data_IF_221995834785
#
_entry.id   IF_221995834785
#
_cell.length_a   1.000
_cell.length_b   1.000
_cell.length_c   1.000
_cell.angle_alpha   90.00
_cell.angle_beta   90.00
_cell.angle_gamma   90.00
#
_symmetry.space_group_name_H-M   'P 1'
#
loop_
_entity.id
_entity.type
_entity.pdbx_description
1 polymer ?
#
# COMPACT_ATOMS: atom_id res chain seq x y z
N UNK A 1 -49.13 47.19 37.00
CA UNK A 1 -47.90 47.42 36.62
C UNK A 1 -47.00 46.84 37.46
N UNK A 2 -46.26 45.99 37.25
CA UNK A 2 -45.41 44.64 38.06
C UNK A 2 -44.07 45.04 37.28
N UNK A 3 -42.37 45.13 38.28
CA UNK A 3 -41.46 45.56 37.54
C UNK A 3 -41.07 44.51 37.26
N UNK A 4 -40.15 44.53 35.86
CA UNK A 4 -39.39 43.58 35.58
C UNK A 4 -38.16 43.54 35.79
N UNK A 5 -37.73 42.45 36.54
CA UNK A 5 -36.14 41.93 37.12
C UNK A 5 -35.39 41.90 35.89
N UNK A 6 -34.18 42.58 35.33
CA UNK A 6 -33.22 41.81 34.64
C UNK A 6 -31.87 40.96 35.62
N UNK A 7 -32.05 40.11 34.91
CA UNK A 7 -31.15 39.11 35.65
C UNK A 7 -29.80 39.50 35.29
N UNK A 8 -28.52 39.44 35.97
CA UNK A 8 -27.21 40.35 35.38
C UNK A 8 -26.51 38.53 35.74
N UNK A 9 -26.07 38.14 34.52
CA UNK A 9 -25.40 36.72 34.29
C UNK A 9 -24.07 37.00 34.77
N UNK A 10 -23.24 36.97 35.71
CA UNK A 10 -21.57 36.66 35.45
C UNK A 10 -20.80 36.24 34.83
N UNK A 11 -19.91 36.81 34.22
CA UNK A 11 -18.78 35.94 33.23
C UNK A 11 -17.61 35.35 34.02
N UNK A 12 -17.96 34.42 35.16
CA UNK A 12 -16.13 33.65 35.61
C UNK A 12 -15.05 33.79 34.54
N UNK A 13 -14.37 35.12 34.66
CA UNK A 13 -13.04 35.17 34.08
C UNK A 13 -11.81 35.24 35.11
N UNK A 14 -11.17 33.96 34.87
CA UNK A 14 -9.62 33.81 35.34
C UNK A 14 -8.63 35.15 35.11
N UNK A 15 -7.90 35.23 35.92
CA UNK A 15 -7.16 36.26 36.50
C UNK A 15 -5.48 35.70 35.58
N UNK A 16 -4.69 37.07 34.83
CA UNK A 16 -4.14 38.33 35.11
C UNK A 16 -3.71 39.09 34.25
N UNK A 17 -3.77 39.96 34.80
CA UNK A 17 -2.63 41.77 34.25
C UNK A 17 -2.31 41.56 32.93
N UNK A 18 -2.61 42.35 32.23
CA UNK A 18 -1.20 43.68 31.55
C UNK A 18 -2.49 44.28 31.12
N UNK A 19 -1.90 45.69 31.15
CA UNK A 19 -2.25 47.15 30.59
C UNK A 19 -3.01 47.31 29.57
N UNK A 20 -3.72 48.27 29.46
CA UNK A 20 -4.47 49.02 28.06
C UNK A 20 -5.55 49.22 28.37
N UNK A 21 -6.12 50.79 28.67
CA UNK A 21 -7.71 51.58 28.48
C UNK A 21 -8.15 51.20 26.62
N UNK A 22 -9.23 50.30 26.57
CA UNK A 22 -9.55 50.99 25.68
C UNK A 22 -10.95 50.90 25.73
N UNK A 23 -11.97 51.71 25.99
CA UNK A 23 -13.75 52.36 26.29
C UNK A 23 -14.15 51.30 24.62
N UNK A 24 -14.66 50.41 25.09
CA UNK A 24 -15.72 50.14 24.57
C UNK A 24 -16.87 50.36 25.04
N UNK A 25 -17.70 51.16 23.93
CA UNK A 25 -19.00 51.57 24.11
C UNK A 25 -19.87 50.12 23.78
N UNK A 26 -20.28 49.72 24.99
CA UNK A 26 -20.82 48.41 25.01
C UNK A 26 -22.68 48.98 24.56
N UNK A 27 -23.34 48.68 23.49
CA UNK A 27 -24.49 49.02 22.60
C UNK A 27 -25.40 47.62 23.69
N UNK A 28 -25.92 48.12 24.96
CA UNK A 28 -27.38 47.11 25.23
C UNK A 28 -28.17 46.82 24.19
N UNK A 29 -28.61 46.57 23.35
CA UNK A 29 -29.65 45.62 22.25
C UNK A 29 -30.26 44.67 23.40
N UNK A 30 -31.22 45.18 23.89
CA UNK A 30 -32.57 44.42 24.72
C UNK A 30 -33.63 43.64 23.65
N UNK A 31 -32.86 43.12 22.98
CA UNK A 31 -34.11 41.77 22.55
C UNK A 31 -34.60 40.69 23.47
N UNK A 32 -35.89 40.88 23.44
CA UNK A 32 -37.06 40.24 24.78
C UNK A 32 -36.77 38.49 24.05
N UNK A 33 -36.62 37.55 24.79
CA UNK A 33 -36.61 35.90 24.53
C UNK A 33 -38.21 35.70 24.25
N UNK A 34 -38.52 35.30 22.93
CA UNK A 34 -39.79 34.53 22.79
C UNK A 34 -39.92 33.19 23.79
N UNK A 35 -40.81 33.38 24.74
CA UNK A 35 -41.31 32.41 25.14
C UNK A 35 -41.77 31.02 24.73
N UNK A 36 -41.26 29.93 25.03
CA UNK A 36 -41.44 28.76 24.25
C UNK A 36 -41.96 28.22 25.04
N UNK A 37 -43.38 27.71 24.49
CA UNK A 37 -44.36 26.78 25.39
C UNK A 37 -43.38 25.51 25.51
N UNK A 38 -43.97 25.11 26.63
CA UNK A 38 -43.52 23.90 27.18
C UNK A 38 -44.19 22.59 25.73
N UNK A 39 -43.19 21.91 24.69
CA UNK A 39 -43.78 20.87 23.89
C UNK A 39 -44.75 19.60 25.36
N UNK A 40 -45.73 19.65 24.95
CA UNK A 40 -46.36 18.18 25.50
C UNK A 40 -45.72 16.90 25.28
N UNK A 41 -45.44 15.92 25.95
CA UNK A 41 -45.08 14.78 25.08
C UNK A 41 -45.81 13.78 24.55
N UNK A 42 -46.04 14.15 23.00
CA UNK A 42 -47.01 12.99 22.00
C UNK A 42 -46.39 12.05 21.93
N UNK A 43 -47.28 11.02 22.60
CA UNK A 43 -47.57 9.50 22.45
C UNK A 43 -47.79 9.07 21.30
N UNK A 44 -47.21 8.73 20.28
CA UNK A 44 -47.78 7.45 19.27
C UNK A 44 -47.59 6.47 19.64
N UNK A 45 -49.03 6.31 19.92
CA UNK A 45 -49.62 5.23 20.23
C UNK A 45 -49.64 3.92 19.23
N UNK A 46 -49.73 3.71 17.91
CA UNK A 46 -49.78 3.13 16.98
C UNK A 46 -49.33 3.54 15.71
N UNK A 47 -48.06 3.00 15.43
CA UNK A 47 -47.33 3.10 14.33
C UNK A 47 -47.84 2.77 12.84
N UNK A 48 -48.89 1.61 13.05
CA UNK A 48 -49.88 1.19 12.02
C UNK A 48 -51.03 2.08 11.81
N UNK A 49 -51.49 2.80 12.44
CA UNK A 49 -52.52 4.13 12.27
C UNK A 49 -51.86 5.32 11.46
N UNK A 50 -50.86 5.30 11.68
CA UNK A 50 -50.08 6.37 10.79
C UNK A 50 -49.99 5.87 9.33
N UNK A 51 -49.66 4.90 8.99
CA UNK A 51 -48.94 3.93 7.78
C UNK A 51 -50.72 4.01 6.73
N UNK A 52 -52.11 3.50 7.17
CA UNK A 52 -53.25 3.85 6.81
C UNK A 52 -53.41 5.37 6.27
N UNK A 53 -52.96 5.97 7.28
CA UNK A 53 -53.61 7.47 6.91
C UNK A 53 -52.54 7.74 5.57
N UNK A 54 -52.05 7.63 4.84
CA UNK A 54 -50.99 7.82 3.76
C UNK A 54 -51.64 7.43 2.91
N UNK A 55 -52.61 6.53 2.57
CA UNK A 55 -53.40 6.24 1.47
C UNK A 55 -52.36 5.16 0.24
N UNK A 56 -51.01 4.66 1.17
CA UNK A 56 -50.13 3.59 0.21
C UNK A 56 -51.04 2.75 -0.18
N UNK A 57 -51.94 2.82 -0.27
CA UNK A 57 -52.98 1.41 -1.40
C UNK A 57 -52.13 0.41 -2.35
N UNK A 58 -50.85 0.28 -2.45
CA UNK A 58 -50.38 -0.53 -3.62
C UNK A 58 -51.01 -1.61 -3.71
N UNK A 59 -52.33 -1.77 -4.79
CA UNK A 59 -52.35 -2.90 -5.24
C UNK A 59 -51.18 -3.38 -6.04
N UNK A 60 -50.42 -4.51 -5.50
CA UNK A 60 -49.37 -4.95 -6.20
C UNK A 60 -49.56 -6.69 -5.48
N UNK A 61 -50.53 -7.60 -5.99
CA UNK A 61 -50.59 -8.62 -5.85
C UNK A 61 -49.57 -9.44 -6.53
N UNK A 62 -48.37 -9.20 -6.27
CA UNK A 62 -47.16 -10.48 -7.01
C UNK A 62 -46.36 -10.00 -5.83
N UNK A 63 -46.21 -11.34 -5.05
CA UNK A 63 -45.41 -11.73 -4.26
C UNK A 63 -44.10 -12.10 -5.57
N UNK A 64 -43.39 -11.21 -5.03
CA UNK A 64 -41.83 -11.66 -5.41
C UNK A 64 -41.54 -13.49 -5.20
N UNK A 65 -41.08 -14.29 -5.78
CA UNK A 65 -40.75 -15.02 -5.58
C UNK A 65 -39.15 -14.85 -4.89
N UNK A 66 -38.65 -14.46 -3.37
CA UNK A 66 -37.71 -14.19 -3.19
C UNK A 66 -37.19 -15.17 -2.76
N UNK A 67 -36.99 -16.35 -3.50
CA UNK A 67 -35.89 -16.88 -2.90
C UNK A 67 -34.65 -16.55 -2.73
N UNK A 68 -34.63 -16.63 -1.48
CA UNK A 68 -32.85 -16.22 -1.30
C UNK A 68 -31.94 -17.06 -1.96
N UNK A 69 -31.86 -16.48 -3.21
CA UNK A 69 -31.08 -17.01 -3.87
C UNK A 69 -29.54 -16.44 -3.29
N UNK A 70 -28.64 -17.56 -3.49
CA UNK A 70 -27.01 -17.22 -2.79
C UNK A 70 -26.49 -16.40 -3.41
N UNK A 71 -25.65 -15.57 -3.16
CA UNK A 71 -24.84 -14.29 -3.63
C UNK A 71 -25.21 -14.13 -5.05
N UNK A 72 -25.40 -13.48 -5.91
CA UNK A 72 -25.64 -13.25 -7.02
C UNK A 72 -24.48 -13.45 -7.56
N UNK A 73 -24.29 -14.20 -8.40
CA UNK A 73 -22.63 -14.29 -9.46
C UNK A 73 -23.19 -13.56 -10.64
N UNK A 74 -22.57 -12.55 -10.54
CA UNK A 74 -22.19 -11.68 -11.31
C UNK A 74 -21.78 -12.11 -12.77
N UNK A 75 -22.46 -11.85 -14.14
CA UNK A 75 -22.26 -12.22 -15.64
C UNK A 75 -20.82 -11.15 -15.74
N UNK A 76 -19.34 -12.37 -15.38
CA UNK A 76 -18.00 -11.11 -16.01
C UNK A 76 -18.30 -10.36 -17.19
N UNK A 77 -18.43 -8.82 -17.27
CA UNK A 77 -17.91 -8.31 -18.25
C UNK A 77 -15.98 -7.97 -18.10
N UNK A 78 -15.61 -8.22 -19.04
CA UNK A 78 -13.90 -8.15 -19.27
C UNK A 78 -13.83 -6.83 -18.82
N UNK A 79 -12.64 -6.73 -18.15
CA UNK A 79 -12.24 -5.32 -18.24
C UNK A 79 -11.27 -4.58 -19.26
N UNK A 80 -11.11 -3.05 -19.25
CA UNK A 80 -10.23 -2.59 -20.15
C UNK A 80 -9.08 -3.15 -20.40
N UNK A 81 -8.24 -3.33 -21.28
CA UNK A 81 -6.85 -3.36 -21.42
C UNK A 81 -6.35 -2.51 -20.99
N UNK A 82 -5.28 -2.62 -20.03
CA UNK A 82 -3.69 -2.19 -19.22
C UNK A 82 -2.68 -2.37 -20.52
N UNK A 83 -2.33 -0.95 -21.12
CA UNK A 83 -1.18 -0.93 -21.15
C UNK A 83 -0.42 -0.15 -20.68
N UNK A 84 0.49 -0.56 -20.33
CA UNK A 84 1.54 0.31 -18.98
C UNK A 84 2.29 0.97 -19.82
N UNK A 85 1.83 2.42 -20.17
CA UNK A 85 2.31 3.58 -20.53
C UNK A 85 3.37 4.07 -19.52
N UNK A 86 4.55 3.55 -19.00
CA UNK A 86 5.53 4.20 -17.91
C UNK A 86 6.48 5.12 -18.81
N UNK A 87 6.65 6.20 -17.40
CA UNK A 87 7.45 7.77 -18.15
C UNK A 87 8.62 6.93 -18.60
N UNK A 88 9.32 5.99 -18.38
CA UNK A 88 10.67 5.54 -18.86
C UNK A 88 10.58 3.93 -18.68
N UNK A 89 11.65 3.74 -18.73
CA UNK A 89 12.60 2.41 -18.56
C UNK A 89 12.65 1.83 -17.51
N UNK A 90 13.18 2.61 -16.60
CA UNK A 90 13.16 2.59 -14.92
C UNK A 90 11.59 2.04 -14.33
N UNK A 91 10.75 3.14 -14.63
CA UNK A 91 9.36 3.00 -14.20
C UNK A 91 8.99 1.79 -14.69
N UNK A 92 8.69 0.99 -16.23
CA UNK A 92 8.49 -0.11 -16.89
C UNK A 92 9.35 -1.18 -16.15
N UNK A 93 10.78 -1.04 -15.37
CA UNK A 93 10.84 -2.29 -14.75
C UNK A 93 10.44 -2.48 -14.12
N UNK A 94 10.37 -1.23 -12.69
CA UNK A 94 9.76 -1.13 -11.71
C UNK A 94 8.23 -1.88 -11.61
N UNK A 95 7.46 -1.42 -12.44
CA UNK A 95 5.97 -2.02 -12.45
C UNK A 95 5.95 -3.44 -13.16
N UNK A 96 6.71 -3.81 -13.83
CA UNK A 96 6.77 -5.18 -13.80
C UNK A 96 7.69 -6.34 -12.55
N UNK A 97 8.81 -6.06 -12.00
CA UNK A 97 8.98 -6.40 -10.91
C UNK A 97 7.86 -6.48 -9.99
N UNK A 98 7.39 -5.37 -9.70
CA UNK A 98 6.06 -5.43 -8.71
C UNK A 98 4.91 -6.27 -8.65
N UNK A 99 4.37 -6.33 -9.96
CA UNK A 99 3.78 -7.05 -10.14
C UNK A 99 3.38 -8.52 -10.47
N UNK A 100 4.81 -8.80 -11.27
CA UNK A 100 5.75 -10.15 -10.68
C UNK A 100 5.54 -10.49 -9.36
N UNK A 101 6.32 -9.84 -8.33
CA UNK A 101 6.22 -10.14 -6.94
C UNK A 101 4.52 -10.08 -6.26
N UNK A 102 3.72 -9.69 -6.90
CA UNK A 102 2.46 -9.73 -6.09
C UNK A 102 2.09 -11.01 -6.85
N UNK A 103 2.33 -11.09 -7.72
CA UNK A 103 1.47 -12.39 -8.71
C UNK A 103 2.30 -13.77 -7.90
N UNK A 104 3.77 -13.47 -7.91
CA UNK A 104 4.40 -14.64 -7.20
C UNK A 104 4.16 -15.26 -6.06
N UNK A 105 4.23 -14.17 -4.96
CA UNK A 105 3.60 -14.41 -3.29
C UNK A 105 2.25 -14.50 -3.25
N UNK A 106 0.96 -14.40 -4.13
CA UNK A 106 -0.45 -14.53 -3.86
C UNK A 106 -0.91 -15.87 -4.57
N UNK A 107 -0.38 -16.38 -6.13
CA UNK A 107 -0.82 -17.06 -6.38
C UNK A 107 0.38 -18.11 -7.05
N UNK A 108 1.37 -18.22 -6.67
CA UNK A 108 2.71 -18.81 -7.24
C UNK A 108 2.36 -20.35 -7.18
N UNK A 109 1.47 -21.00 -6.46
CA UNK A 109 1.01 -22.24 -6.17
C UNK A 109 0.11 -22.66 -7.24
N UNK A 110 -0.90 -21.33 -7.53
CA UNK A 110 -1.79 -21.75 -8.38
C UNK A 110 -1.76 -21.87 -9.70
N UNK A 111 -2.51 -22.43 -10.39
CA UNK A 111 -2.30 -22.18 -12.01
C UNK A 111 -2.02 -21.00 -12.63
N UNK A 112 -2.00 -21.44 -14.03
CA UNK A 112 -1.70 -20.19 -14.44
C UNK A 112 -2.89 -18.84 -14.59
N UNK A 113 -4.00 -19.74 -14.98
CA UNK A 113 -5.84 -18.67 -14.48
C UNK A 113 -5.67 -18.13 -13.33
N UNK A 114 -5.22 -19.14 -12.25
CA UNK A 114 -5.07 -17.56 -10.29
C UNK A 114 -4.25 -16.99 -10.98
N UNK A 115 -2.29 -16.77 -11.61
CA UNK A 115 -2.18 -15.85 -11.68
C UNK A 115 -2.11 -14.91 -12.74
N UNK A 116 -3.18 -15.08 -13.76
CA UNK A 116 -3.82 -14.03 -14.56
C UNK A 116 -4.75 -13.40 -13.96
N UNK A 117 -5.66 -14.33 -12.84
CA UNK A 117 -6.91 -12.88 -12.15
C UNK A 117 -6.09 -12.04 -10.78
N UNK A 118 -5.04 -12.57 -10.72
CA UNK A 118 -4.37 -11.91 -9.16
C UNK A 118 -3.80 -10.89 -10.13
N UNK A 119 -3.33 -10.66 -11.10
CA UNK A 119 -2.37 -9.83 -12.20
C UNK A 119 -3.70 -9.02 -12.69
N UNK A 120 -4.70 -9.26 -13.27
CA UNK A 120 -5.74 -8.43 -13.41
C UNK A 120 -6.13 -7.71 -12.40
N UNK A 121 -6.33 -8.15 -11.10
CA UNK A 121 -6.81 -7.53 -10.08
C UNK A 121 -6.28 -6.50 -9.46
N UNK A 122 -4.63 -6.62 -9.50
CA UNK A 122 -3.51 -5.19 -9.15
C UNK A 122 -3.69 -4.43 -10.56
N UNK A 123 -3.66 -4.65 -11.63
CA UNK A 123 -3.99 -3.45 -12.66
C UNK A 123 -5.96 -2.93 -13.01
N UNK A 124 -6.71 -3.61 -11.96
CA UNK A 124 -8.02 -3.37 -11.75
C UNK A 124 -8.04 -2.11 -10.92
N UNK A 125 -7.25 -2.59 -9.74
CA UNK A 125 -7.41 -1.78 -8.74
C UNK A 125 -6.19 -0.46 -9.20
N UNK A 126 -5.11 -0.19 -9.67
CA UNK A 126 -4.42 0.94 -10.48
C UNK A 126 -5.28 1.44 -10.88
N UNK A 127 -6.57 1.28 -11.84
CA UNK A 127 -7.42 2.10 -12.14
C UNK A 127 -8.64 2.47 -11.45
N UNK A 128 -8.86 2.13 -10.32
CA UNK A 128 -9.95 2.17 -9.46
C UNK A 128 -9.32 3.22 -8.57
N UNK A 129 -10.45 4.79 -8.34
CA UNK A 129 -9.82 5.70 -7.30
C UNK A 129 -10.31 5.44 -5.92
N UNK A 130 -10.46 4.28 -5.27
CA UNK A 130 -10.19 3.74 -3.99
C UNK A 130 -8.44 3.14 -3.87
N UNK A 131 -7.81 3.41 -4.70
CA UNK A 131 -6.72 2.62 -4.47
C UNK A 131 -5.44 3.10 -5.37
N UNK A 132 -3.99 3.48 -4.87
CA UNK A 132 -3.06 3.96 -5.29
C UNK A 132 -2.98 3.89 -6.92
N UNK A 133 -2.68 5.13 -7.73
CA UNK A 133 -2.43 4.71 -9.03
C UNK A 133 -1.54 4.43 -9.89
N UNK A 134 -0.96 3.65 -9.00
CA UNK A 134 0.82 3.12 -9.80
C UNK A 134 0.74 1.40 -8.81
N UNK A 135 1.61 0.53 -9.90
CA UNK A 135 1.20 -0.77 -9.67
C UNK A 135 2.43 -0.94 -8.44
N UNK A 136 3.44 -0.62 -8.19
CA UNK A 136 4.20 -0.69 -6.85
C UNK A 136 3.49 -0.22 -5.82
N UNK A 137 2.66 0.72 -5.95
CA UNK A 137 1.54 1.54 -5.09
C UNK A 137 0.80 0.51 -4.37
N UNK A 138 0.37 -0.07 -5.36
CA UNK A 138 -1.35 -0.72 -5.13
C UNK A 138 -0.71 -2.05 -4.39
N UNK A 139 0.62 -2.28 -4.80
CA UNK A 139 1.22 -4.01 -4.68
C UNK A 139 1.95 -3.79 -2.63
N UNK A 140 2.57 -2.47 -2.49
CA UNK A 140 3.12 -2.26 -1.04
C UNK A 140 1.75 -1.05 -0.75
N UNK A 141 1.00 -1.35 -0.76
CA UNK A 141 0.39 -0.37 0.19
C UNK A 141 -0.05 -1.12 1.19
N UNK A 142 -0.25 -0.04 2.26
CA UNK A 142 0.15 -0.59 3.61
C UNK A 142 1.15 -0.50 4.54
N UNK A 143 2.18 -1.12 3.10
CA UNK A 143 3.47 -1.81 4.59
C UNK A 143 4.24 -1.52 4.83
N UNK A 144 4.39 0.66 5.23
CA UNK A 144 4.72 1.03 6.16
C UNK A 144 3.62 1.39 7.45
N UNK A 145 2.20 0.81 7.14
CA UNK A 145 1.68 1.10 8.79
C UNK A 145 1.76 -0.55 9.12
N UNK A 146 1.28 0.23 10.59
CA UNK A 146 0.84 -0.57 11.89
C UNK A 146 -0.38 -1.62 11.77
N UNK A 147 -1.32 -1.27 11.18
CA UNK A 147 -2.61 -1.09 11.30
C UNK A 147 -2.95 -2.41 10.01
N UNK A 148 -1.73 -3.29 9.20
CA UNK A 148 -1.96 -4.09 8.31
C UNK A 148 -1.86 -3.45 6.56
N UNK A 149 -1.13 -4.72 5.88
CA UNK A 149 -0.41 -4.37 4.38
C UNK A 149 -1.92 -5.27 3.68
N UNK A 150 -2.07 -4.73 2.49
CA UNK A 150 -2.78 -4.93 1.53
C UNK A 150 -2.74 -6.51 0.62
N UNK A 151 -1.14 -6.74 0.75
CA UNK A 151 -0.57 -8.17 0.77
C UNK A 151 0.39 -8.50 1.56
N UNK A 152 0.10 -9.73 1.89
CA UNK A 152 0.44 -9.86 3.16
C UNK A 152 2.13 -10.25 2.99
N UNK A 153 2.66 -10.56 2.30
CA UNK A 153 3.88 -10.81 1.82
C UNK A 153 4.90 -9.81 2.03
N UNK A 154 4.67 -8.23 1.95
CA UNK A 154 4.81 -7.39 2.48
C UNK A 154 5.47 -6.78 3.91
N UNK A 155 4.91 -7.54 4.22
CA UNK A 155 4.83 -7.46 5.95
C UNK A 155 5.36 -8.76 7.14
N UNK A 156 4.90 -9.95 6.47
CA UNK A 156 5.16 -11.19 7.19
C UNK A 156 6.70 -11.34 6.92
N UNK A 157 6.99 -11.08 6.07
CA UNK A 157 9.07 -11.09 5.97
C UNK A 157 9.18 -11.97 4.98
N UNK A 158 8.25 -12.55 4.14
CA UNK A 158 8.31 -13.30 2.73
C UNK A 158 9.37 -12.83 1.73
N UNK A 159 9.22 -11.80 1.52
CA UNK A 159 10.91 -11.12 0.67
C UNK A 159 11.94 -11.28 1.17
N UNK A 160 12.22 -11.56 2.55
CA UNK A 160 13.75 -11.85 2.79
C UNK A 160 13.88 -13.88 2.42
N UNK A 161 13.01 -14.37 1.77
CA UNK A 161 13.28 -15.57 1.34
C UNK A 161 13.77 -15.62 0.11
N UNK A 162 14.74 -16.36 -0.25
CA UNK A 162 14.88 -16.97 -1.59
C UNK A 162 14.25 -17.08 -2.08
N UNK A 163 13.37 -16.72 -3.61
CA UNK A 163 12.72 -17.29 -4.71
C UNK A 163 12.84 -18.58 -5.38
N UNK A 164 11.85 -18.96 -6.00
CA UNK A 164 12.15 -20.19 -6.77
C UNK A 164 12.30 -20.02 -8.22
N UNK A 165 13.04 -20.18 -9.16
CA UNK A 165 13.25 -19.46 -10.25
C UNK A 165 12.34 -19.89 -11.16
N UNK A 166 11.90 -21.05 -11.46
CA UNK A 166 10.96 -21.27 -12.29
C UNK A 166 9.52 -20.83 -11.79
N UNK A 167 9.22 -20.80 -10.56
CA UNK A 167 7.72 -20.03 -9.85
C UNK A 167 7.82 -18.82 -10.97
N UNK A 168 8.87 -18.14 -10.34
CA UNK A 168 9.34 -16.66 -10.46
C UNK A 168 9.15 -16.41 -12.17
N UNK A 169 9.92 -17.02 -12.73
CA UNK A 169 9.38 -16.94 -14.34
C UNK A 169 8.57 -17.28 -14.67
N UNK A 170 7.20 -18.03 -14.42
CA UNK A 170 5.78 -18.22 -14.70
C UNK A 170 5.28 -16.89 -13.95
N UNK A 171 5.25 -16.87 -12.67
CA UNK A 171 4.55 -14.97 -12.04
C UNK A 171 5.05 -13.96 -13.33
N UNK A 172 6.31 -14.03 -13.50
CA UNK A 172 7.18 -13.04 -14.54
C UNK A 172 6.30 -12.72 -16.02
N UNK A 173 6.31 -14.09 -16.47
CA UNK A 173 5.62 -14.05 -18.28
C UNK A 173 4.14 -13.50 -17.77
N UNK A 174 3.47 -14.14 -16.52
CA UNK A 174 1.92 -13.55 -16.82
C UNK A 174 1.86 -12.06 -16.16
N UNK A 175 3.08 -11.53 -15.48
CA UNK A 175 2.74 -10.00 -15.43
C UNK A 175 3.66 -9.64 -16.75
N UNK A 176 4.12 -9.65 -17.70
CA UNK A 176 4.44 -9.06 -18.63
C UNK A 176 3.35 -9.13 -20.02
N UNK A 177 2.67 -10.17 -19.88
CA UNK A 177 1.70 -10.22 -20.86
C UNK A 177 0.16 -9.39 -19.79
N UNK A 178 -0.14 -9.39 -18.38
CA UNK A 178 -1.25 -8.36 -18.46
C UNK A 178 -0.36 -6.65 -18.54
N UNK A 179 1.11 -6.62 -18.48
CA UNK A 179 1.22 -5.05 -18.59
C UNK A 179 1.01 -4.59 -20.38
N UNK A 180 1.42 -5.58 -21.10
CA UNK A 180 1.27 -5.61 -22.52
C UNK A 180 -0.40 -5.79 -22.98
N UNK A 181 -1.01 -5.48 -22.13
CA UNK A 181 -2.57 -5.11 -22.19
C UNK A 181 -3.80 -6.79 -22.33
N UNK A 182 -2.85 -7.82 -22.18
CA UNK A 182 -3.90 -9.08 -21.86
C UNK A 182 -4.76 -8.99 -20.69
N UNK A 183 -6.17 -9.07 -21.16
CA UNK A 183 -6.79 -9.27 -20.15
C UNK A 183 -7.68 -10.75 -19.59
N UNK A 184 -7.29 -10.86 -18.34
CA UNK A 184 -8.38 -12.28 -17.89
C UNK A 184 -9.71 -11.88 -17.76
N UNK A 185 -10.80 -12.28 -18.85
CA UNK A 185 -11.94 -12.05 -18.58
C UNK A 185 -12.63 -12.27 -17.75
N UNK A 186 -12.62 -13.64 -17.39
CA UNK A 186 -13.15 -14.13 -15.92
C UNK A 186 -13.44 -13.44 -14.58
N UNK A 187 -12.55 -12.88 -14.33
CA UNK A 187 -12.45 -12.23 -13.05
C UNK A 187 -12.67 -10.67 -13.32
N UNK A 188 -13.36 -10.38 -14.81
CA UNK A 188 -13.59 -9.21 -14.96
C UNK A 188 -12.89 -7.46 -14.14
N UNK A 189 -13.93 -6.88 -13.79
CA UNK A 189 -13.46 -5.37 -12.63
C UNK A 189 -13.33 -5.74 -11.62
N UNK A 190 -13.11 -7.12 -11.09
CA UNK A 190 -12.46 -7.31 -9.52
C UNK A 190 -11.49 -6.83 -8.95
N UNK A 191 -11.45 -6.16 -7.83
CA UNK A 191 -10.55 -5.24 -7.40
C UNK A 191 -10.61 -6.29 -5.67
N UNK A 192 -10.90 -7.07 -5.44
CA UNK A 192 -10.84 -7.49 -4.27
C UNK A 192 -11.42 -9.01 -4.48
N UNK A 193 -10.36 -9.74 -3.61
CA UNK A 193 -10.44 -11.61 -3.64
C UNK A 193 -10.07 -11.95 -2.20
N UNK A 194 -10.33 -13.35 -1.71
CA UNK A 194 -9.66 -14.13 -0.82
C UNK A 194 -9.79 -15.42 -1.04
N UNK A 195 -8.85 -16.25 0.08
CA UNK A 195 -8.92 -17.66 -0.03
C UNK A 195 -10.12 -18.34 -0.03
N UNK A 196 -10.32 -19.40 -0.53
CA UNK A 196 -11.86 -20.08 -0.04
C UNK A 196 -11.93 -20.60 1.32
N UNK A 197 -10.89 -20.38 1.98
CA UNK A 197 -10.79 -20.81 3.48
C UNK A 197 -11.35 -19.83 4.35
N UNK A 198 -10.99 -18.13 4.03
CA UNK A 198 -11.24 -17.44 4.85
C UNK A 198 -12.47 -16.57 4.69
N UNK A 199 -13.39 -16.13 5.72
CA UNK A 199 -14.44 -15.43 5.60
C UNK A 199 -14.11 -14.15 5.78
N UNK A 200 -14.13 -12.74 4.92
CA UNK A 200 -13.64 -11.66 5.34
C UNK A 200 -15.25 -10.82 5.72
N UNK A 201 -15.23 -9.66 6.93
CA UNK A 201 -16.39 -8.94 7.04
C UNK A 201 -16.64 -8.09 5.86
N UNK A 202 -16.30 -8.03 5.14
CA UNK A 202 -16.36 -6.77 3.67
C UNK A 202 -17.26 -7.56 2.91
N UNK A 203 -17.04 -9.01 2.88
CA UNK A 203 -17.49 -10.34 1.45
C UNK A 203 -18.92 -9.88 0.93
N UNK A 204 -19.76 -9.55 2.06
CA UNK A 204 -20.61 -9.38 2.53
C UNK A 204 -21.56 -8.17 1.52
N UNK A 205 -21.20 -7.52 1.74
CA UNK A 205 -21.01 -5.78 1.62
C UNK A 205 -20.85 -5.59 -0.73
N UNK A 206 -20.11 -6.60 -1.01
CA UNK A 206 -19.30 -6.75 -2.52
C UNK A 206 -20.75 -7.32 -3.37
N UNK A 207 -19.90 -7.80 -4.51
CA UNK A 207 -20.80 -8.54 -5.31
C UNK A 207 -19.60 -9.59 -6.00
N UNK A 208 -19.89 -11.04 -5.54
CA UNK A 208 -19.24 -11.94 -6.09
C UNK A 208 -19.50 -12.15 -7.82
N UNK A 209 -17.67 -12.35 -8.33
CA UNK A 209 -17.83 -12.55 -9.51
C UNK A 209 -17.93 -14.02 -10.26
N UNK A 210 -16.59 -14.65 -9.68
CA UNK A 210 -16.38 -16.08 -9.96
C UNK A 210 -15.68 -16.06 -8.56
N UNK A 211 -15.01 -17.99 -9.07
CA UNK A 211 -13.87 -18.63 -8.24
C UNK A 211 -12.93 -18.62 -9.49
N UNK A 212 -11.42 -18.71 -8.79
CA UNK A 212 -10.53 -19.27 -9.67
C UNK A 212 -9.81 -20.06 -8.99
N UNK A 213 -9.37 -21.29 -9.10
CA UNK A 213 -8.67 -21.96 -8.02
C UNK A 213 -9.20 -21.89 -6.79
N UNK A 214 -8.26 -21.65 -5.31
CA UNK A 214 -8.42 -21.08 -4.20
C UNK A 214 -9.66 -20.02 -4.43
N UNK A 215 -9.24 -19.26 -5.09
CA UNK A 215 -9.73 -17.74 -5.05
C UNK A 215 -11.56 -17.15 -4.78
N UNK A 216 -12.27 -16.53 -4.13
CA UNK A 216 -12.91 -16.24 -5.02
C UNK A 216 -12.86 -14.77 -4.85
N UNK A 217 -13.47 -14.08 -6.19
CA UNK A 217 -13.52 -12.43 -6.75
C UNK A 217 -14.48 -12.06 -6.44
N UNK A 218 -14.08 -10.42 -6.46
CA UNK A 218 -15.59 -9.69 -5.76
C UNK A 218 -15.39 -8.08 -6.77
N UNK A 219 -16.40 -7.74 -6.97
CA UNK A 219 -16.29 -5.82 -7.47
C UNK A 219 -17.19 -5.19 -6.27
N UNK A 220 -16.73 -3.81 -6.45
CA UNK A 220 -17.53 -3.44 -5.69
C UNK A 220 -19.26 -3.20 -6.32
N UNK A 221 -20.19 -2.63 -5.33
CA UNK A 221 -21.49 -3.21 -5.53
C UNK A 221 -22.47 -1.84 -5.74
N UNK A 222 -23.02 -1.55 -7.03
CA UNK A 222 -24.04 -0.83 -7.07
C UNK A 222 -23.31 0.50 -7.39
N UNK A 223 -23.59 1.59 -6.64
CA UNK A 223 -23.16 3.22 -6.63
C UNK A 223 -21.52 3.14 -6.79
N UNK A 224 -21.20 2.16 -5.74
CA UNK A 224 -19.60 2.50 -5.64
C UNK A 224 -18.78 1.29 -6.83
N UNK A 225 -19.26 0.82 -7.58
CA UNK A 225 -18.82 0.76 -8.63
C UNK A 225 -18.64 1.51 -9.52
N UNK A 226 -19.75 2.36 -9.87
CA UNK A 226 -19.96 3.44 -10.89
C UNK A 226 -18.88 4.63 -10.94
N UNK A 227 -18.64 4.75 -9.48
CA UNK A 227 -18.32 5.81 -9.02
C UNK A 227 -16.72 5.93 -9.17
N UNK A 228 -15.85 4.25 -8.52
CA UNK A 228 -14.78 4.36 -8.15
C UNK A 228 -14.21 3.29 -9.45
N UNK A 229 -14.66 2.10 -10.13
CA UNK A 229 -13.65 1.14 -10.82
C UNK A 229 -13.72 2.01 -12.69
N UNK A 230 -12.23 1.79 -12.62
CA UNK A 230 -11.81 2.54 -14.09
C UNK A 230 -12.17 4.44 -14.44
N UNK A 231 -11.78 4.62 -12.90
CA UNK A 231 -12.33 6.21 -12.86
C UNK A 231 -10.56 6.96 -12.60
N UNK A 232 -9.55 6.05 -12.49
CA UNK A 232 -8.33 6.68 -12.38
C UNK A 232 -7.81 6.64 -13.65
N UNK A 233 -6.67 7.23 -13.67
CA UNK A 233 -5.55 7.02 -14.76
C UNK A 233 -4.03 6.30 -14.02
N UNK A 234 -3.15 5.81 -15.00
CA UNK A 234 -1.92 5.19 -14.05
C UNK A 234 -1.58 6.33 -13.97
N UNK A 235 -0.61 6.72 -12.98
CA UNK A 235 0.44 7.04 -12.55
C UNK A 235 1.98 7.44 -13.79
N UNK A 236 1.70 6.66 -14.63
CA UNK A 236 3.16 6.26 -14.95
C UNK A 236 4.54 6.32 -14.47
N UNK A 237 4.62 6.67 -13.03
CA UNK A 237 5.85 6.72 -12.59
C UNK A 237 5.77 5.94 -11.28
N UNK A 238 6.28 4.53 -10.74
CA UNK A 238 6.12 3.60 -10.33
C UNK A 238 7.27 4.19 -8.81
N UNK A 239 6.68 4.41 -7.36
CA UNK A 239 7.36 4.23 -6.34
C UNK A 239 8.46 3.05 -6.37
N UNK A 240 9.46 3.69 -5.66
CA UNK A 240 10.95 2.52 -4.86
C UNK A 240 9.94 2.04 -3.87
N UNK A 241 9.86 0.57 -4.07
CA UNK A 241 8.99 -0.39 -3.53
C UNK A 241 10.37 -0.09 -1.87
N UNK A 242 9.46 -0.80 -0.64
CA UNK A 242 10.21 -0.78 0.69
C UNK A 242 11.38 -1.76 0.77
N UNK A 243 12.61 -1.13 0.83
CA UNK A 243 13.63 -1.97 1.15
C UNK A 243 13.30 -3.12 2.38
N UNK A 244 13.26 -4.65 2.39
CA UNK A 244 13.22 -5.48 3.03
C UNK A 244 14.61 -5.25 4.18
N UNK A 245 13.81 -5.66 5.29
CA UNK A 245 14.40 -5.27 6.49
C UNK A 245 16.18 -5.59 6.88
N UNK A 246 15.77 -6.86 6.30
CA UNK A 246 17.10 -8.09 6.05
C UNK A 246 18.19 -7.51 5.46
N UNK A 247 17.95 -6.72 4.20
CA UNK A 247 18.75 -6.25 3.36
C UNK A 247 19.09 -4.99 4.01
N UNK A 248 18.51 -3.75 4.46
CA UNK A 248 18.69 -2.46 5.40
C UNK A 248 19.94 -2.59 6.31
N UNK A 249 19.86 -4.07 7.48
CA UNK A 249 20.48 -4.63 8.36
C UNK A 249 21.91 -5.32 7.60
N UNK A 250 22.11 -5.56 6.36
CA UNK A 250 23.14 -6.52 5.42
C UNK A 250 23.90 -4.94 4.79
N UNK A 251 22.98 -4.25 4.38
CA UNK A 251 23.76 -3.14 3.36
C UNK A 251 24.53 -1.81 4.24
N UNK A 252 23.52 -1.91 5.97
CA UNK A 252 24.26 -1.09 6.84
C UNK A 252 25.45 -1.48 7.31
N UNK A 253 25.24 -3.26 7.75
CA UNK A 253 26.54 -4.02 7.91
C UNK A 253 27.55 -3.73 7.24
N UNK A 254 27.45 -3.10 5.90
CA UNK A 254 28.37 -3.16 4.77
C UNK A 254 29.26 -1.49 4.45
N UNK A 255 27.99 -1.05 5.01
CA UNK A 255 28.64 0.91 5.11
C UNK A 255 29.49 0.79 6.60
N UNK A 256 29.12 0.00 7.64
CA UNK A 256 29.78 0.34 8.62
C UNK A 256 31.30 -0.71 8.67
N UNK A 257 31.36 -1.51 8.21
CA UNK A 257 32.85 -1.88 7.62
C UNK A 257 33.36 -0.85 6.59
N UNK A 258 32.57 -0.62 5.38
CA UNK A 258 33.56 0.37 4.69
C UNK A 258 34.48 1.40 5.14
N UNK A 259 33.25 1.79 6.21
CA UNK A 259 33.65 3.22 6.77
C UNK A 259 34.75 2.90 7.87
N UNK A 260 35.15 1.53 8.84
CA UNK A 260 36.37 1.23 9.40
C UNK A 260 37.59 1.25 8.58
N UNK A 261 37.60 1.33 7.75
CA UNK A 261 39.02 0.89 6.71
C UNK A 261 39.50 2.40 5.85
N UNK A 262 38.51 3.23 6.35
CA UNK A 262 39.32 4.64 5.46
C UNK A 262 39.01 5.32 6.92
N UNK A 263 39.00 4.90 7.63
CA UNK A 263 38.99 6.18 9.27
C UNK A 263 40.38 6.68 8.98
N UNK A 264 40.38 8.10 8.80
CA UNK A 264 41.91 8.86 9.42
C UNK A 264 41.57 9.10 10.89
N UNK A 265 42.57 8.76 11.41
CA UNK A 265 42.42 8.63 13.14
C UNK A 265 43.04 9.73 13.55
N UNK A 266 42.74 11.25 13.25
CA UNK A 266 43.18 12.47 13.82
C UNK A 266 43.34 12.53 15.41
N UNK A 267 44.21 12.07 15.79
CA UNK A 267 44.29 12.11 17.28
C UNK A 267 44.69 13.96 17.34
N UNK A 268 43.46 14.84 17.89
CA UNK A 268 44.13 15.93 18.62
C UNK A 268 44.62 15.81 19.81
N UNK A 269 45.87 15.41 19.80
CA UNK A 269 46.82 15.57 21.40
C UNK A 269 47.07 17.59 21.79
N UNK A 270 46.61 17.63 22.70
CA UNK A 270 46.56 19.00 23.58
C UNK A 270 48.48 19.14 23.41
N UNK A 271 49.21 20.10 23.25
CA UNK A 271 50.36 20.47 23.55
C UNK A 271 51.31 20.02 24.84
N UNK A 272 52.15 18.98 23.96
CA UNK A 272 53.94 19.48 23.96
C UNK A 272 54.68 18.34 23.39
N UNK A 273 55.66 18.76 22.14
CA UNK A 273 56.38 18.13 20.98
C UNK A 273 56.74 19.30 20.28
N UNK A 274 58.18 19.00 19.83
CA UNK A 274 58.61 19.94 18.98
C UNK A 274 58.30 19.66 17.50
N UNK A 275 58.34 20.23 16.16
CA UNK A 275 58.06 19.46 15.00
C UNK A 275 59.23 18.93 14.29
N UNK A 276 58.61 17.84 13.61
CA UNK A 276 59.69 16.77 12.34
C UNK A 276 58.85 17.53 11.30
N UNK A 277 60.11 17.86 10.66
CA UNK A 277 59.53 17.99 9.36
C UNK A 277 59.82 16.75 8.48
N UNK A 278 59.01 15.93 7.90
CA UNK A 278 59.53 15.06 7.04
C UNK A 278 58.33 15.43 6.04
N UNK A 279 58.72 15.61 4.55
CA UNK A 279 58.42 15.51 3.21
C UNK A 279 58.49 14.20 2.80
N UNK A 280 57.43 14.21 1.70
CA UNK A 280 57.26 13.07 0.95
C UNK A 280 57.93 11.70 0.60
N UNK A 281 57.85 10.51 0.72
CA UNK A 281 58.83 9.49 0.65
C UNK A 281 57.43 8.22 0.50
N UNK A 282 57.18 8.06 -0.87
CA UNK A 282 57.01 6.79 -1.34
C UNK A 282 58.07 5.40 -1.10
N UNK A 283 58.02 4.54 -0.33
CA UNK A 283 58.54 3.60 -0.41
C UNK A 283 58.08 2.27 -1.15
N UNK A 284 58.68 2.01 -2.05
CA UNK A 284 58.41 0.28 -2.66
C UNK A 284 59.46 -0.11 -2.34
N UNK A 285 59.15 -1.05 -1.57
CA UNK A 285 60.31 -2.45 -1.16
C UNK A 285 60.15 -3.39 -2.60
N UNK A 286 61.92 -3.35 -3.01
CA UNK A 286 62.30 -4.35 -3.91
C UNK A 286 62.94 -5.40 -2.54
N UNK A 287 62.95 -6.57 -2.67
CA UNK A 287 63.96 -7.10 -1.95
C UNK A 287 63.05 -8.64 -1.23
N UNK A 288 63.42 -9.76 -1.61
CA UNK A 288 63.02 -10.97 -1.61
C UNK A 288 62.05 -11.11 -0.70
N UNK A 289 61.76 -12.59 -0.77
CA UNK A 289 60.60 -13.19 0.05
C UNK A 289 61.18 -14.00 1.04
N UNK A 290 61.20 -14.32 2.45
CA UNK A 290 61.54 -15.48 2.97
C UNK A 290 61.03 -16.56 2.97
N UNK A 291 62.09 -17.86 2.83
CA UNK A 291 62.14 -18.83 2.49
C UNK A 291 60.62 -19.85 3.50
N UNK A 292 59.50 -19.82 3.06
CA UNK A 292 58.70 -20.78 3.98
C UNK A 292 58.52 -22.39 3.77
N UNK A 293 59.30 -23.13 3.86
CA UNK A 293 59.21 -24.56 4.00
C UNK A 293 57.74 -25.04 4.11
N UNK A 294 57.18 -25.13 2.34
CA UNK A 294 56.51 -25.76 2.47
C UNK A 294 56.45 -27.19 2.03
N UNK A 295 55.99 -28.36 1.89
CA UNK A 295 55.85 -29.97 1.25
C UNK A 295 54.86 -30.01 -0.04
N UNK A 296 56.27 -30.51 -1.04
CA UNK A 296 56.49 -30.54 -2.72
C UNK A 296 54.83 -31.15 -2.54
N UNK A 297 53.78 -31.06 -3.53
CA UNK A 297 52.33 -31.65 -3.97
C UNK A 297 52.78 -31.58 -5.59
N UNK A 298 52.70 -32.78 -5.74
CA UNK A 298 52.95 -33.42 -7.47
C UNK A 298 51.65 -32.07 -8.58
N UNK A 299 52.16 -31.64 -9.49
CA UNK A 299 51.48 -31.82 -10.96
C UNK A 299 50.56 -30.66 -11.16
N UNK A 300 51.28 -30.02 -12.29
CA UNK A 300 50.74 -29.52 -13.83
C UNK A 300 51.54 -29.02 -14.48
N UNK A 301 51.88 -29.86 -15.77
CA UNK A 301 53.12 -28.84 -16.28
C UNK A 301 51.89 -28.18 -17.96
N UNK A 302 52.11 -27.21 -18.21
CA UNK A 302 52.08 -26.57 -19.15
C UNK A 302 52.45 -26.73 -20.33
N UNK A 303 52.10 -27.47 -21.61
CA UNK A 303 53.40 -27.95 -22.87
C UNK A 303 52.75 -26.96 -23.62
N UNK A 304 53.58 -26.00 -23.91
CA UNK A 304 53.72 -25.45 -24.98
C UNK A 304 54.43 -26.30 -26.53
N UNK A 305 53.19 -26.54 -27.57
CA UNK A 305 53.85 -27.03 -28.78
C UNK A 305 54.85 -26.29 -30.02
N UNK A 306 55.95 -26.66 -30.18
CA UNK A 306 55.90 -25.96 -31.40
C UNK A 306 55.95 -26.91 -32.82
N UNK A 307 54.82 -26.62 -33.45
CA UNK A 307 54.69 -26.92 -34.70
C UNK A 307 54.94 -26.61 -36.19
N UNK A 308 56.76 -27.26 -36.26
CA UNK A 308 57.09 -27.12 -37.55
C UNK A 308 57.32 -27.65 -38.57
N UNK A 309 56.63 -28.03 -39.75
CA UNK A 309 56.60 -28.42 -41.32
C UNK A 309 56.35 -27.30 -42.03
#
# INVERSE_FOLDING_TARGET
MEPTVCANRARSSSVTAGIGLAALIGSTSCVPEPSRPAAAPVHVADARALLDGLALTSSVVAKPDRSIGGPAVATPRAAPPFVAAAQNQADADRALECLTTAVYYEAGSESEDGQRAVAQVVLNRVRDRAFPASVCGVVYQGSQRRTGCQFSFTCDGSLNRPRQPAAWNRARAVAEAALAGSVYAPVGGATFYHANYVMPWWAASMTRITTIGAHLFYRWRGAMERTLAFRQSYAQVEPNPPVPRATVAAESAIRNTLVDHDAVTVHRGSASATPMLVSAGVRIHRGALPDLDLPRADGARISEEDGAI
#
